data_IF_862481046405
#
_entry.id   IF_862481046405
#
_cell.length_a   1.000
_cell.length_b   1.000
_cell.length_c   1.000
_cell.angle_alpha   90.00
_cell.angle_beta   90.00
_cell.angle_gamma   90.00
#
_symmetry.space_group_name_H-M   'P 1'
#
loop_
_entity.id
_entity.type
_entity.pdbx_description
1 polymer ?
#
# COMPACT_ATOMS: atom_id res chain seq x y z
N UNK A 1 26.49 4.68 13.89
CA UNK A 1 26.25 5.33 15.17
C UNK A 1 24.88 4.68 15.79
N UNK A 2 24.40 4.87 16.84
CA UNK A 2 23.41 3.86 17.44
C UNK A 2 22.36 4.81 18.27
N UNK A 3 20.72 4.77 18.89
CA UNK A 3 19.81 5.57 19.12
C UNK A 3 20.08 5.37 20.24
N UNK A 4 18.87 6.13 21.41
CA UNK A 4 19.25 5.73 22.46
C UNK A 4 18.71 4.33 23.12
N UNK A 5 18.08 3.39 22.36
CA UNK A 5 18.02 2.08 22.56
C UNK A 5 19.00 1.15 21.97
N UNK A 6 20.54 1.97 21.30
CA UNK A 6 21.36 0.78 20.88
C UNK A 6 20.88 0.64 20.09
N UNK A 7 19.88 0.84 18.85
CA UNK A 7 19.93 0.01 17.78
C UNK A 7 20.49 0.76 16.57
N UNK A 8 21.00 0.32 15.47
CA UNK A 8 21.49 1.34 14.23
C UNK A 8 20.68 2.20 13.82
N UNK A 9 21.49 3.79 14.29
CA UNK A 9 20.68 5.17 13.53
C UNK A 9 21.41 5.48 12.43
N UNK A 10 22.48 5.28 12.50
CA UNK A 10 23.13 5.59 11.06
C UNK A 10 24.38 4.65 10.82
N UNK A 11 24.36 4.24 9.12
CA UNK A 11 25.55 3.70 9.15
C UNK A 11 26.64 4.57 7.91
N UNK A 12 27.92 4.89 8.43
CA UNK A 12 28.29 5.50 7.28
C UNK A 12 29.38 4.20 6.36
N UNK A 13 29.57 3.98 4.99
CA UNK A 13 30.22 3.60 4.41
C UNK A 13 31.50 3.86 4.08
N UNK A 14 32.70 3.17 4.30
CA UNK A 14 34.34 3.54 4.49
C UNK A 14 34.59 2.93 3.08
N UNK A 15 35.11 3.87 2.14
CA UNK A 15 36.23 2.62 1.28
C UNK A 15 37.62 2.14 2.32
N UNK A 16 38.53 1.41 1.62
CA UNK A 16 39.27 0.49 1.51
C UNK A 16 40.61 1.36 2.54
N UNK A 17 40.43 2.94 2.01
CA UNK A 17 41.20 3.54 2.87
C UNK A 17 40.90 4.15 4.37
N UNK A 18 39.54 3.76 4.76
CA UNK A 18 39.04 4.56 5.73
C UNK A 18 38.15 5.65 5.69
N UNK A 19 38.12 6.09 4.68
CA UNK A 19 37.68 7.48 4.24
C UNK A 19 35.79 7.07 3.44
N UNK A 20 35.20 7.82 3.80
CA UNK A 20 33.77 7.64 3.27
C UNK A 20 33.27 7.74 1.61
N UNK A 21 33.09 6.83 1.38
CA UNK A 21 33.27 5.83 0.20
C UNK A 21 31.88 5.45 -0.49
N UNK A 22 30.72 6.18 -1.37
CA UNK A 22 29.79 5.57 -1.95
C UNK A 22 29.50 3.58 -1.97
N UNK A 23 28.25 3.40 -1.75
CA UNK A 23 27.78 2.17 -2.13
C UNK A 23 28.00 1.91 -3.30
N UNK A 24 27.44 0.50 -4.15
CA UNK A 24 27.31 0.33 -4.98
C UNK A 24 26.21 0.70 -5.68
N UNK A 25 25.22 1.08 -4.79
CA UNK A 25 23.85 2.28 -4.94
C UNK A 25 24.30 3.06 -4.88
N UNK A 26 25.42 4.04 -4.75
CA UNK A 26 25.71 5.69 -4.51
C UNK A 26 25.40 6.18 -3.73
N UNK A 27 24.92 5.56 -2.62
CA UNK A 27 25.25 7.09 -1.25
C UNK A 27 26.20 6.35 -0.49
N UNK A 28 26.23 7.52 0.44
CA UNK A 28 27.73 7.12 1.18
C UNK A 28 27.09 6.54 2.83
N UNK A 29 25.64 7.18 3.33
CA UNK A 29 25.53 7.53 4.79
C UNK A 29 24.19 6.95 4.87
N UNK A 30 23.49 6.05 5.36
CA UNK A 30 22.23 5.74 5.75
C UNK A 30 21.53 5.90 6.79
N UNK A 31 20.59 6.97 7.17
CA UNK A 31 19.77 7.01 8.42
C UNK A 31 18.87 6.35 8.53
N UNK A 32 18.58 5.64 9.56
CA UNK A 32 17.49 4.57 9.98
C UNK A 32 16.68 5.16 10.82
N UNK A 33 15.10 4.96 11.12
CA UNK A 33 14.30 5.14 11.88
C UNK A 33 13.70 3.43 12.33
N UNK A 34 12.87 4.12 13.53
CA UNK A 34 12.56 2.38 14.01
C UNK A 34 11.00 2.76 14.43
N UNK A 35 9.93 1.83 14.03
CA UNK A 35 8.72 1.59 14.83
C UNK A 35 8.76 1.21 16.44
N UNK A 36 7.98 1.30 17.25
CA UNK A 36 8.17 0.89 18.59
C UNK A 36 8.26 -0.17 18.79
N UNK A 37 7.77 -1.16 18.02
CA UNK A 37 8.37 -2.54 18.17
C UNK A 37 9.66 -2.95 18.13
N UNK A 38 10.15 -1.82 17.54
CA UNK A 38 11.88 -2.27 16.85
C UNK A 38 12.35 -2.12 15.66
N UNK A 39 11.40 -2.58 14.62
CA UNK A 39 11.37 -3.12 13.07
C UNK A 39 11.77 -1.23 12.81
N UNK A 40 12.46 -1.95 11.56
CA UNK A 40 13.15 -0.80 10.69
C UNK A 40 12.10 -0.13 9.81
N UNK A 41 12.02 1.52 10.39
CA UNK A 41 10.86 1.76 9.62
C UNK A 41 11.26 2.59 8.55
N UNK A 42 11.73 3.28 8.61
CA UNK A 42 12.64 4.39 7.68
C UNK A 42 14.04 4.82 7.27
N UNK A 43 14.20 4.37 6.44
CA UNK A 43 15.69 4.55 5.51
C UNK A 43 16.32 5.75 4.47
N UNK A 44 16.95 6.61 5.29
CA UNK A 44 17.25 7.51 4.42
C UNK A 44 18.17 7.68 3.39
N UNK A 45 18.96 8.25 2.26
CA UNK A 45 20.22 7.98 1.93
C UNK A 45 20.99 9.66 1.52
N UNK A 46 21.68 9.54 1.86
CA UNK A 46 23.02 10.31 1.59
C UNK A 46 24.35 10.85 1.12
N UNK A 47 25.07 11.73 0.33
CA UNK A 47 26.42 11.07 0.33
C UNK A 47 26.89 11.78 1.28
N UNK A 48 27.74 11.81 1.34
CA UNK A 48 29.41 12.04 1.98
C UNK A 48 29.26 13.16 2.76
N UNK A 49 28.50 14.57 2.23
CA UNK A 49 28.16 15.41 3.00
C UNK A 49 27.40 15.82 3.72
N UNK A 50 26.30 14.28 3.42
CA UNK A 50 25.13 14.52 4.83
C UNK A 50 23.97 15.26 3.66
N UNK A 51 24.26 15.13 2.22
CA UNK A 51 23.08 16.01 1.88
C UNK A 51 22.14 14.84 1.03
N UNK A 52 20.96 14.90 1.23
CA UNK A 52 19.76 13.98 0.75
C UNK A 52 20.45 13.60 -0.81
N UNK A 53 20.48 12.06 -1.00
CA UNK A 53 20.84 11.47 -2.17
C UNK A 53 19.72 10.71 -2.87
N UNK A 54 19.27 10.89 -4.10
CA UNK A 54 18.63 9.90 -4.86
C UNK A 54 19.06 9.54 -5.65
N UNK A 55 18.71 8.05 -5.44
CA UNK A 55 18.86 6.78 -6.32
C UNK A 55 18.43 6.61 -7.21
N UNK A 56 18.40 5.75 -8.11
CA UNK A 56 18.42 5.43 -9.60
C UNK A 56 16.51 5.11 -9.79
N UNK A 57 15.98 5.20 -8.88
CA UNK A 57 14.14 5.51 -9.23
C UNK A 57 13.85 6.94 -9.10
N UNK A 58 14.53 7.88 -8.51
CA UNK A 58 14.43 9.03 -7.97
C UNK A 58 14.60 9.35 -6.36
N UNK A 59 14.25 8.15 -5.81
CA UNK A 59 13.80 8.24 -4.37
C UNK A 59 14.99 8.47 -3.57
N UNK A 60 14.83 8.97 -2.28
CA UNK A 60 15.94 9.38 -1.32
C UNK A 60 15.37 8.60 -0.19
N UNK A 61 14.74 7.95 0.01
CA UNK A 61 14.61 6.86 0.76
C UNK A 61 13.95 5.58 0.73
N UNK A 62 13.25 4.63 1.57
CA UNK A 62 12.48 3.84 1.64
C UNK A 62 11.58 3.88 2.96
N UNK A 63 10.47 3.46 3.03
CA UNK A 63 9.42 3.73 4.16
C UNK A 63 9.11 1.78 3.89
N UNK A 64 9.04 1.25 5.44
CA UNK A 64 8.46 -0.30 5.01
C UNK A 64 7.35 -0.16 5.64
N UNK A 65 6.74 -0.76 4.99
CA UNK A 65 5.06 -1.24 5.23
C UNK A 65 4.95 -2.30 5.23
N UNK A 66 5.03 -2.99 6.37
CA UNK A 66 4.40 -4.42 6.53
C UNK A 66 5.16 -5.28 5.21
N UNK A 67 4.83 -6.15 4.40
CA UNK A 67 6.03 -6.61 3.02
C UNK A 67 5.83 -6.02 2.02
N UNK A 68 5.82 -3.93 1.68
CA UNK A 68 6.37 -3.53 0.86
C UNK A 68 7.30 -2.25 1.11
N UNK A 69 8.13 -1.67 0.21
CA UNK A 69 8.29 -0.73 0.35
C UNK A 69 8.04 0.52 -0.19
N UNK A 70 7.77 1.57 0.20
CA UNK A 70 7.56 2.87 -0.37
C UNK A 70 8.59 3.88 -0.52
N UNK A 71 8.43 4.11 -1.81
CA UNK A 71 9.82 5.49 -2.01
C UNK A 71 9.58 6.60 -1.19
N UNK A 72 10.42 7.41 -1.08
CA UNK A 72 10.26 8.73 -0.28
C UNK A 72 11.03 9.60 -0.72
N UNK A 73 10.52 10.82 -1.06
CA UNK A 73 11.03 11.93 -1.71
C UNK A 73 12.50 12.56 -0.50
N UNK A 74 12.67 13.55 -0.82
CA UNK A 74 14.17 14.56 -0.25
C UNK A 74 13.44 14.41 0.84
N UNK A 75 12.10 14.92 1.29
CA UNK A 75 11.44 15.52 2.75
C UNK A 75 11.22 14.13 3.43
N UNK A 76 11.45 12.94 2.94
CA UNK A 76 10.90 11.43 3.90
C UNK A 76 9.38 11.29 3.55
N UNK A 77 8.25 11.88 2.61
CA UNK A 77 7.14 11.95 2.30
C UNK A 77 7.35 10.35 1.07
N UNK A 78 6.03 10.16 1.39
CA UNK A 78 5.88 8.90 0.56
C UNK A 78 5.37 9.51 -1.11
N UNK A 79 6.56 9.25 -2.21
CA UNK A 79 6.55 9.69 -3.61
C UNK A 79 5.07 9.26 -3.99
N UNK A 80 4.63 10.30 -5.15
CA UNK A 80 3.88 9.92 -6.06
C UNK A 80 4.10 9.24 -7.30
N UNK A 81 4.48 7.56 -7.29
CA UNK A 81 5.25 7.33 -8.43
C UNK A 81 4.50 5.67 -8.79
N UNK A 82 4.51 5.34 -9.86
CA UNK A 82 3.63 3.78 -10.40
C UNK A 82 4.48 2.99 -9.20
N UNK A 83 5.81 3.11 -8.80
CA UNK A 83 6.01 2.06 -8.03
C UNK A 83 4.78 1.83 -6.70
N UNK A 84 5.14 2.97 -6.02
CA UNK A 84 4.42 3.27 -5.07
C UNK A 84 2.88 2.71 -5.27
N UNK A 85 2.14 3.35 -6.24
CA UNK A 85 1.01 2.98 -6.52
C UNK A 85 0.60 2.15 -6.85
N UNK A 86 1.57 0.96 -7.66
CA UNK A 86 0.88 -0.49 -7.98
C UNK A 86 1.97 -1.37 -7.02
N UNK A 87 2.61 -1.13 -5.92
CA UNK A 87 3.01 -1.60 -4.84
C UNK A 87 2.04 -1.45 -3.71
N UNK A 88 1.54 -2.81 -3.70
CA UNK A 88 0.15 -3.68 -2.15
C UNK A 88 -0.79 -3.40 -3.09
N UNK A 89 -1.41 -3.18 -4.51
CA UNK A 89 -2.87 -2.98 -5.10
C UNK A 89 -2.94 -4.68 -4.92
N UNK A 90 -4.27 -4.53 -4.70
CA UNK A 90 -4.82 -6.11 -4.38
C UNK A 90 -5.72 -6.80 -5.78
N UNK A 91 -4.47 -7.14 -6.44
CA UNK A 91 -4.42 -7.74 -7.84
C UNK A 91 -5.18 -9.03 -7.51
N UNK A 92 -5.40 -9.58 -6.54
CA UNK A 92 -6.04 -11.08 -6.17
C UNK A 92 -7.81 -10.83 -6.58
N UNK A 93 -8.08 -9.64 -5.44
CA UNK A 93 -8.92 -8.81 -5.44
C UNK A 93 -9.59 -8.33 -6.66
N UNK A 94 -8.55 -7.33 -7.34
CA UNK A 94 -9.12 -7.38 -8.92
C UNK A 94 -9.85 -8.70 -9.21
N UNK A 95 -8.39 -9.28 -10.03
CA UNK A 95 -8.93 -10.55 -10.71
C UNK A 95 -10.08 -11.24 -10.27
N UNK A 96 -10.12 -11.56 -9.14
CA UNK A 96 -10.90 -12.10 -8.47
C UNK A 96 -12.71 -11.12 -8.96
N UNK A 97 -12.70 -9.79 -8.50
CA UNK A 97 -13.98 -9.37 -9.21
C UNK A 97 -13.89 -9.49 -10.84
N UNK A 98 -13.13 -9.06 -11.42
CA UNK A 98 -13.38 -9.42 -12.86
C UNK A 98 -13.78 -10.79 -13.44
N UNK A 99 -13.19 -11.88 -12.70
CA UNK A 99 -13.97 -13.09 -13.23
C UNK A 99 -15.23 -13.34 -12.68
N UNK A 100 -15.50 -12.76 -11.85
CA UNK A 100 -17.16 -12.74 -11.37
C UNK A 100 -18.01 -11.92 -11.64
N UNK A 101 -18.07 -10.71 -12.37
CA UNK A 101 -18.18 -10.21 -13.35
C UNK A 101 -18.04 -10.34 -14.42
N UNK A 102 -17.57 -11.31 -15.42
CA UNK A 102 -17.61 -12.48 -16.52
C UNK A 102 -18.47 -13.12 -16.68
N UNK A 103 -18.65 -14.16 -14.97
CA UNK A 103 -19.03 -15.11 -15.04
C UNK A 103 -20.89 -14.33 -14.92
N UNK A 104 -21.12 -13.54 -14.01
CA UNK A 104 -22.18 -12.74 -14.03
C UNK A 104 -23.03 -12.52 -15.51
N UNK A 105 -22.22 -12.14 -16.59
CA UNK A 105 -22.53 -11.30 -17.66
C UNK A 105 -22.73 -12.37 -19.21
N UNK A 106 -22.34 -13.52 -18.52
CA UNK A 106 -21.77 -14.81 -19.87
C UNK A 106 -22.79 -15.68 -19.21
N UNK A 107 -23.12 -16.12 -17.93
CA UNK A 107 -24.19 -17.01 -17.77
C UNK A 107 -25.63 -16.72 -17.64
N UNK A 108 -26.33 -18.36 -18.15
CA UNK A 108 -27.74 -17.84 -18.42
C UNK A 108 -28.18 -17.02 -16.73
N UNK A 109 -29.00 -15.83 -17.48
CA UNK A 109 -30.41 -15.15 -16.57
C UNK A 109 -30.47 -15.58 -14.93
N UNK A 110 -30.91 -17.12 -15.18
CA UNK A 110 -31.31 -18.12 -14.07
C UNK A 110 -29.95 -17.92 -13.03
N UNK A 111 -28.85 -18.69 -13.48
CA UNK A 111 -27.09 -18.64 -12.96
C UNK A 111 -26.65 -17.19 -12.53
N UNK A 112 -26.91 -15.92 -13.34
CA UNK A 112 -26.50 -14.84 -12.92
C UNK A 112 -27.29 -14.22 -12.19
N UNK A 113 -28.31 -14.68 -11.53
CA UNK A 113 -28.76 -14.37 -10.32
C UNK A 113 -28.72 -14.99 -9.38
N UNK A 114 -28.58 -16.46 -9.24
CA UNK A 114 -27.92 -16.91 -8.00
C UNK A 114 -26.89 -16.50 -7.45
N UNK A 115 -25.77 -16.37 -9.05
CA UNK A 115 -24.31 -16.15 -8.25
C UNK A 115 -24.71 -14.97 -7.95
N UNK A 116 -25.25 -13.99 -8.12
CA UNK A 116 -25.13 -12.28 -8.10
C UNK A 116 -25.86 -12.53 -6.28
N UNK A 117 -26.20 -13.64 -5.86
CA UNK A 117 -27.29 -13.29 -4.62
C UNK A 117 -26.26 -14.27 -3.24
N UNK A 118 -25.16 -15.16 -4.22
CA UNK A 118 -24.23 -15.95 -3.41
C UNK A 118 -23.05 -14.33 -3.10
N UNK A 119 -22.76 -14.11 -4.05
CA UNK A 119 -21.90 -13.08 -3.96
C UNK A 119 -22.61 -12.27 -3.03
N UNK A 120 -23.41 -11.62 -2.47
CA UNK A 120 -24.18 -10.65 -2.01
C UNK A 120 -23.89 -11.02 -0.70
N UNK A 121 -24.38 -12.73 -0.14
CA UNK A 121 -23.75 -13.35 1.31
C UNK A 121 -22.61 -13.35 1.47
N UNK A 122 -21.38 -13.72 0.45
CA UNK A 122 -19.98 -13.65 0.55
C UNK A 122 -19.77 -12.15 0.68
N UNK A 123 -20.32 -11.02 0.73
CA UNK A 123 -20.14 -9.74 1.18
C UNK A 123 -20.63 -9.69 2.69
N UNK A 124 -21.41 -10.11 3.01
CA UNK A 124 -21.99 -9.75 4.57
C UNK A 124 -21.68 -10.60 4.99
N UNK A 125 -21.26 -11.85 4.74
CA UNK A 125 -20.36 -12.70 5.29
C UNK A 125 -18.59 -11.79 5.87
N UNK A 126 -18.23 -11.39 4.96
CA UNK A 126 -16.81 -10.81 4.78
C UNK A 126 -16.77 -9.92 5.46
N UNK A 127 -17.99 -8.69 5.85
CA UNK A 127 -18.08 -7.13 6.03
C UNK A 127 -18.63 -7.89 7.56
N UNK A 128 -18.85 -8.45 8.04
CA UNK A 128 -19.90 -9.04 9.51
C UNK A 128 -19.02 -9.88 10.41
N UNK A 129 -18.23 -10.83 9.88
CA UNK A 129 -17.25 -11.86 10.41
C UNK A 129 -15.81 -11.07 10.71
N UNK A 130 -15.31 -10.86 9.38
CA UNK A 130 -13.60 -10.57 9.58
C UNK A 130 -13.72 -8.83 10.03
N UNK A 131 -14.36 -7.96 9.66
CA UNK A 131 -14.94 -6.48 10.46
C UNK A 131 -13.66 -6.93 12.03
N UNK A 132 -13.07 -6.28 12.37
CA UNK A 132 -12.38 -6.07 14.20
C UNK A 132 -13.29 -4.85 14.56
N UNK A 133 -13.52 -5.31 15.20
CA UNK A 133 -14.09 -4.33 16.73
C UNK A 133 -12.57 -3.17 16.65
N UNK A 134 -12.51 -2.70 15.85
CA UNK A 134 -11.49 -1.03 15.88
C UNK A 134 -12.43 -0.15 16.61
N UNK A 135 -11.45 0.92 17.28
CA UNK A 135 -12.01 2.07 17.46
C UNK A 135 -13.64 2.63 16.55
N UNK A 136 -14.82 2.46 16.98
CA UNK A 136 -15.71 3.12 16.32
C UNK A 136 -15.49 4.57 16.14
N UNK A 137 -14.89 5.25 15.64
CA UNK A 137 -14.59 6.44 15.19
C UNK A 137 -15.63 6.47 13.77
N UNK A 138 -16.56 7.00 14.37
CA UNK A 138 -17.42 7.04 12.99
C UNK A 138 -17.22 8.32 12.25
N UNK A 139 -16.39 8.79 11.19
CA UNK A 139 -15.97 9.61 10.72
C UNK A 139 -17.13 10.07 9.48
N UNK A 140 -18.08 10.88 9.81
CA UNK A 140 -19.06 11.04 8.95
C UNK A 140 -18.87 12.22 7.73
N UNK A 141 -17.70 12.72 7.68
CA UNK A 141 -16.94 13.58 6.54
C UNK A 141 -16.61 12.66 5.36
N UNK A 142 -17.71 13.14 4.41
CA UNK A 142 -17.90 12.30 3.13
C UNK A 142 -16.20 12.72 2.54
N UNK A 143 -15.22 11.72 2.17
CA UNK A 143 -14.26 11.85 1.47
C UNK A 143 -12.82 12.45 3.02
N UNK A 144 -13.26 12.02 3.74
CA UNK A 144 -12.37 12.76 4.53
C UNK A 144 -10.86 12.04 4.78
N UNK A 145 -11.01 10.95 3.94
CA UNK A 145 -9.23 10.24 3.58
C UNK A 145 -8.80 10.27 2.03
N UNK A 146 -9.34 11.79 1.58
CA UNK A 146 -8.78 12.09 0.12
C UNK A 146 -7.47 12.75 0.31
N UNK A 147 -7.16 13.29 1.36
CA UNK A 147 -5.81 13.56 1.74
C UNK A 147 -4.46 12.77 1.27
N UNK A 148 -5.09 11.52 2.23
CA UNK A 148 -4.60 10.51 2.77
C UNK A 148 -4.11 9.85 1.32
N UNK A 149 -5.40 9.04 0.75
CA UNK A 149 -5.38 8.24 -0.48
C UNK A 149 -4.28 8.25 -1.54
N UNK A 150 -3.16 9.44 -1.66
CA UNK A 150 -1.90 9.69 -2.20
C UNK A 150 -0.70 9.24 -1.28
N UNK A 151 -0.68 9.37 0.29
CA UNK A 151 0.39 8.99 0.89
C UNK A 151 0.03 7.96 1.38
N UNK A 152 -1.17 7.08 1.79
CA UNK A 152 -1.11 6.25 2.40
C UNK A 152 -1.78 5.05 1.91
N UNK A 153 -0.91 3.75 1.87
CA UNK A 153 -0.90 2.72 0.71
C UNK A 153 -2.31 1.90 1.73
N UNK A 154 -2.36 1.78 2.93
CA UNK A 154 -3.16 1.20 3.61
C UNK A 154 -4.96 2.19 3.01
N UNK A 155 -4.81 3.30 3.10
CA UNK A 155 -6.38 3.90 2.87
C UNK A 155 -6.24 3.56 1.12
N UNK A 156 -5.38 3.66 0.13
CA UNK A 156 -5.64 3.41 -1.27
C UNK A 156 -6.01 1.40 -1.78
N UNK A 157 -5.77 1.21 -0.48
CA UNK A 157 -5.70 -0.45 -0.55
C UNK A 157 -7.01 -0.90 -0.26
N UNK A 158 -7.62 0.21 1.29
CA UNK A 158 -9.15 -0.13 1.63
C UNK A 158 -9.83 0.70 0.33
N UNK A 159 -10.05 1.86 0.15
CA UNK A 159 -10.31 1.79 -1.26
C UNK A 159 -10.59 1.15 -2.20
N UNK A 160 -9.65 1.27 -3.19
CA UNK A 160 -9.76 -0.34 -4.30
C UNK A 160 -10.30 -1.92 -3.66
N UNK A 161 -10.38 -2.06 -2.54
CA UNK A 161 -11.05 -3.39 -1.80
C UNK A 161 -12.62 -2.97 -2.15
N UNK A 162 -13.10 -2.06 -1.38
CA UNK A 162 -14.20 -1.60 -1.14
C UNK A 162 -14.55 -1.28 -2.39
N UNK A 163 -14.54 -0.86 -3.46
CA UNK A 163 -14.80 -0.07 -4.65
C UNK A 163 -15.00 -1.47 -5.25
N UNK A 164 -13.76 -2.47 -5.76
CA UNK A 164 -13.52 -3.87 -6.82
C UNK A 164 -14.87 -4.35 -6.14
N UNK A 165 -15.16 -4.39 -4.18
CA UNK A 165 -16.25 -5.86 -4.18
C UNK A 165 -17.45 -5.49 -4.41
N UNK A 166 -17.49 -3.83 -4.84
CA UNK A 166 -18.80 -3.52 -5.50
C UNK A 166 -19.51 -3.52 -6.79
N UNK A 167 -18.28 -3.98 -7.80
CA UNK A 167 -18.09 -3.64 -9.28
C UNK A 167 -18.73 -5.04 -9.76
N UNK A 168 -18.86 -6.40 -9.22
CA UNK A 168 -20.00 -7.80 -9.47
C UNK A 168 -21.36 -7.44 -9.25
N UNK A 169 -21.53 -6.66 -8.06
CA UNK A 169 -22.86 -6.54 -7.70
C UNK A 169 -23.50 -5.07 -9.29
N UNK A 170 -23.15 -4.50 -9.24
CA UNK A 170 -23.54 -3.49 -10.14
C UNK A 170 -23.51 -4.06 -11.27
N UNK A 171 -22.79 -5.20 -12.07
CA UNK A 171 -23.16 -6.39 -13.22
C UNK A 171 -24.19 -7.03 -12.75
N UNK A 172 -24.41 -7.63 -11.95
CA UNK A 172 -25.75 -8.11 -11.22
C UNK A 172 -27.06 -7.68 -11.61
N UNK A 173 -26.73 -6.82 -10.44
CA UNK A 173 -28.20 -5.82 -10.92
C UNK A 173 -28.12 -5.39 -12.48
N UNK A 174 -27.27 -5.08 -13.03
CA UNK A 174 -27.50 -4.56 -14.84
C UNK A 174 -28.54 -5.89 -15.37
N UNK A 175 -27.32 -7.30 -15.11
CA UNK A 175 -28.20 -8.58 -15.61
C UNK A 175 -29.71 -8.49 -15.28
N UNK A 176 -30.16 -8.74 -14.08
CA UNK A 176 -31.34 -8.89 -13.21
C UNK A 176 -32.54 -7.40 -13.78
N UNK A 177 -31.86 -6.61 -14.17
CA UNK A 177 -33.03 -5.26 -14.80
C UNK A 177 -33.68 -5.39 -16.12
N UNK A 178 -32.33 -6.15 -17.58
CA UNK A 178 -32.48 -6.53 -18.62
C UNK A 178 -33.72 -7.27 -18.79
N UNK A 179 -34.74 -7.32 -19.55
CA UNK A 179 -35.48 -7.99 -20.34
C UNK A 179 -35.51 -8.85 -20.78
#
# INVERSE_FOLDING_TARGET
>A
QRDEQGRISQITYLGADGNPAPTTAGYTVLKRTYHRDGTADIDMYFDADSNPMALSKGQYGIKRSGKVNLLLDKNGRVMLCVDNVLNGLPFMVVIFGCVICLLILVLPKKMSVLLTAAYIAFILYETLMFREAGDARTNFVLFSYADRFLTEQSVRVGVINNVWLFVPLGAGWYRIIQK
#
